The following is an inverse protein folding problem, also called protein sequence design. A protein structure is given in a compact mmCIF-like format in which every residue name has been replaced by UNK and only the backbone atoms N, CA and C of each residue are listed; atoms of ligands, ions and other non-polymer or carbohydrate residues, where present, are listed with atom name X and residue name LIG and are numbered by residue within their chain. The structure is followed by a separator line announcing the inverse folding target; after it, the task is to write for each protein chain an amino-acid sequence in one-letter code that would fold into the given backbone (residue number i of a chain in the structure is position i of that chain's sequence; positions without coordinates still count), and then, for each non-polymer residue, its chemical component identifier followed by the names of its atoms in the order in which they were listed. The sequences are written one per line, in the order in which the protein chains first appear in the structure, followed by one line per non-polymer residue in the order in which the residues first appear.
data_IF_304754191486
#
_entry.id   IF_304754191486
#
_cell.length_a   1.000
_cell.length_b   1.000
_cell.length_c   1.000
_cell.angle_alpha   90.00
_cell.angle_beta   90.00
_cell.angle_gamma   90.00
#
_symmetry.space_group_name_H-M   'P 1'
#
loop_
_entity.id
_entity.type
_entity.pdbx_description
1 polymer ?
#
# COMPACT_ATOMS: atom_id res chain seq x y z
N UNK A 1 -16.99 26.95 25.66
CA UNK A 1 -16.49 26.19 24.84
C UNK A 1 -15.09 27.08 24.44
N UNK A 2 -13.68 26.62 24.40
CA UNK A 2 -12.71 27.28 24.14
C UNK A 2 -12.83 27.09 22.46
N UNK A 3 -12.50 28.03 21.52
CA UNK A 3 -12.20 27.82 19.71
C UNK A 3 -10.47 28.62 19.46
N UNK A 4 -9.96 27.47 18.85
CA UNK A 4 -8.73 27.61 18.29
C UNK A 4 -8.69 27.55 17.04
N UNK A 5 -8.03 28.27 16.69
CA UNK A 5 -7.31 28.39 15.10
C UNK A 5 -5.75 27.84 14.76
N UNK A 6 -5.81 26.80 14.22
CA UNK A 6 -4.22 26.05 14.04
C UNK A 6 -3.84 25.09 12.42
N UNK A 7 -2.52 25.51 12.22
CA UNK A 7 -1.93 25.16 10.80
C UNK A 7 -1.27 24.14 12.09
N UNK A 8 -1.21 22.74 11.00
CA UNK A 8 -0.37 22.26 10.76
C UNK A 8 1.13 22.38 10.56
N UNK A 9 2.24 22.53 11.30
CA UNK A 9 3.71 23.08 10.87
C UNK A 9 3.84 22.03 9.80
N UNK A 10 4.50 22.44 8.68
CA UNK A 10 4.89 21.55 7.65
C UNK A 10 6.06 20.63 8.27
N UNK A 11 6.48 20.53 9.18
CA UNK A 11 7.33 19.23 9.80
C UNK A 11 7.10 18.71 11.23
N UNK A 12 6.23 18.74 11.58
CA UNK A 12 5.25 18.03 12.57
C UNK A 12 4.05 16.62 12.37
N UNK A 13 4.24 15.90 11.11
CA UNK A 13 3.52 14.56 11.35
C UNK A 13 4.68 13.77 11.89
N UNK A 14 4.96 14.66 13.69
CA UNK A 14 6.01 13.59 14.13
C UNK A 14 5.61 12.13 14.80
N UNK A 15 5.37 11.20 13.92
CA UNK A 15 5.84 9.93 14.37
C UNK A 15 7.50 10.06 15.26
N UNK A 16 7.11 10.12 16.16
CA UNK A 16 8.23 9.50 17.23
C UNK A 16 8.86 8.44 17.03
N UNK A 17 9.86 8.10 16.20
CA UNK A 17 10.71 6.95 15.80
C UNK A 17 11.48 7.49 16.69
N UNK A 18 11.93 6.36 17.55
CA UNK A 18 12.76 5.97 18.27
C UNK A 18 13.87 6.04 17.87
N UNK A 19 14.33 5.91 16.89
CA UNK A 19 15.42 5.94 16.01
C UNK A 19 15.55 6.85 14.51
N UNK A 20 16.42 8.01 14.52
CA UNK A 20 16.41 9.09 13.51
C UNK A 20 17.04 7.88 12.16
N UNK A 21 16.11 8.30 11.76
CA UNK A 21 16.80 8.17 9.63
C UNK A 21 17.22 9.63 9.54
N UNK A 22 18.44 10.22 8.78
CA UNK A 22 18.93 11.46 8.76
C UNK A 22 17.79 11.77 7.46
N UNK A 23 17.60 13.50 7.72
CA UNK A 23 16.38 14.23 6.52
C UNK A 23 16.86 14.36 5.57
N UNK A 24 16.17 13.38 4.59
CA UNK A 24 17.00 13.63 3.59
C UNK A 24 16.51 14.69 2.54
N UNK A 25 17.33 15.73 2.64
CA UNK A 25 16.76 17.01 2.47
C UNK A 25 17.48 17.34 0.62
N UNK A 26 16.10 17.60 0.30
CA UNK A 26 16.49 18.27 -0.79
C UNK A 26 16.07 17.83 -2.51
N UNK A 27 16.24 16.54 -2.43
CA UNK A 27 15.19 15.90 -4.02
C UNK A 27 14.05 16.23 -3.84
N UNK A 28 13.53 17.48 -4.64
CA UNK A 28 11.88 17.70 -5.03
C UNK A 28 11.02 16.81 -5.03
N UNK A 29 10.54 16.73 -4.31
CA UNK A 29 9.82 15.61 -4.37
C UNK A 29 7.84 16.66 -5.30
N UNK A 30 8.52 16.10 -6.55
CA UNK A 30 8.12 16.03 -8.36
C UNK A 30 6.33 16.01 -7.13
N UNK A 31 5.82 17.63 -7.03
CA UNK A 31 4.73 17.59 -6.37
C UNK A 31 3.24 17.24 -7.40
N UNK A 32 2.34 16.29 -6.89
CA UNK A 32 0.92 16.21 -7.78
C UNK A 32 0.60 17.42 -8.26
N UNK A 33 0.59 18.73 -7.40
CA UNK A 33 -0.09 20.25 -7.37
C UNK A 33 0.61 20.79 -8.63
N UNK A 34 2.04 20.77 -8.50
CA UNK A 34 2.79 21.32 -9.85
C UNK A 34 2.07 22.09 -10.44
N UNK A 35 2.05 23.64 -10.89
CA UNK A 35 1.83 24.29 -11.73
C UNK A 35 2.67 23.74 -13.30
N UNK A 36 3.86 23.86 -13.37
CA UNK A 36 4.50 23.00 -14.33
C UNK A 36 4.14 22.46 -15.29
N UNK A 37 3.93 20.45 -13.80
CA UNK A 37 3.39 19.83 -13.92
C UNK A 37 1.94 19.63 -14.49
N UNK A 38 1.39 20.42 -14.14
CA UNK A 38 -0.13 19.83 -14.78
C UNK A 38 -0.74 20.49 -15.98
N UNK A 39 0.54 22.20 -15.81
CA UNK A 39 0.14 22.28 -17.61
C UNK A 39 0.85 21.76 -18.97
N UNK A 40 2.03 20.73 -18.53
CA UNK A 40 2.32 20.11 -19.60
C UNK A 40 1.92 18.99 -19.26
N UNK A 41 1.22 18.25 -18.60
CA UNK A 41 0.08 17.02 -18.76
C UNK A 41 -1.03 17.50 -19.43
N UNK A 42 -1.65 18.74 -19.37
CA UNK A 42 -2.68 19.03 -19.75
C UNK A 42 -2.50 19.29 -21.01
N UNK A 43 -1.23 19.90 -22.07
CA UNK A 43 -1.06 19.58 -22.89
C UNK A 43 -0.78 18.27 -23.32
N UNK A 44 -0.85 17.49 -22.95
CA UNK A 44 -0.43 16.01 -23.30
C UNK A 44 0.87 15.68 -23.10
N UNK A 45 1.90 16.48 -22.93
CA UNK A 45 3.19 16.14 -22.61
C UNK A 45 3.72 15.96 -20.94
N UNK A 46 4.65 15.40 -21.30
CA UNK A 46 5.54 14.92 -20.13
C UNK A 46 6.73 16.20 -19.47
N UNK A 47 6.43 16.34 -18.41
CA UNK A 47 7.70 17.24 -17.96
C UNK A 47 9.29 16.64 -18.29
N UNK A 48 10.33 17.15 -18.10
CA UNK A 48 11.26 16.68 -18.08
C UNK A 48 11.85 15.82 -17.16
N UNK A 49 11.75 16.30 -15.92
CA UNK A 49 11.84 15.28 -14.93
C UNK A 49 10.90 14.05 -14.79
N UNK A 50 9.58 14.32 -14.92
CA UNK A 50 8.56 13.15 -15.33
C UNK A 50 9.24 11.78 -16.05
N UNK A 51 9.73 12.97 -17.43
CA UNK A 51 10.14 11.45 -18.43
C UNK A 51 11.56 10.87 -18.12
N UNK A 52 12.31 11.85 -17.38
CA UNK A 52 13.77 11.02 -17.05
C UNK A 52 13.54 9.74 -15.72
N UNK A 53 12.10 10.29 -14.70
CA UNK A 53 12.38 9.35 -13.99
C UNK A 53 11.16 8.09 -14.77
N UNK A 54 10.54 8.30 -15.14
CA UNK A 54 10.14 7.36 -16.03
C UNK A 54 11.21 6.24 -16.81
N UNK A 55 12.18 7.10 -17.55
CA UNK A 55 13.15 6.77 -17.95
C UNK A 55 13.94 5.41 -17.39
N UNK A 56 14.30 6.03 -15.51
CA UNK A 56 14.78 5.28 -14.98
C UNK A 56 14.23 3.73 -14.45
N UNK A 57 12.69 4.39 -14.79
CA UNK A 57 12.06 2.73 -13.72
C UNK A 57 12.15 1.78 -14.83
N UNK A 58 11.84 2.29 -16.24
CA UNK A 58 11.76 1.39 -17.20
C UNK A 58 13.46 0.80 -17.29
N UNK A 59 12.94 -0.70 -17.41
CA UNK A 59 14.39 -1.48 -17.63
C UNK A 59 15.24 -1.11 -18.74
N UNK A 60 16.08 -0.65 -18.62
CA UNK A 60 17.38 0.08 -19.39
C UNK A 60 17.52 -1.20 -21.10
N UNK A 61 17.05 -1.01 -22.23
CA UNK A 61 17.30 -1.88 -23.08
C UNK A 61 18.71 -2.53 -22.53
N UNK A 62 19.78 -2.08 -21.87
CA UNK A 62 21.17 -2.63 -21.45
C UNK A 62 20.80 -3.77 -20.42
N UNK A 63 19.96 -3.65 -19.74
CA UNK A 63 19.40 -4.48 -18.76
C UNK A 63 19.22 -5.65 -18.97
N UNK A 64 17.49 -5.57 -20.02
CA UNK A 64 17.16 -6.53 -20.64
C UNK A 64 17.88 -7.87 -21.45
N UNK A 65 19.11 -7.08 -22.17
CA UNK A 65 20.02 -7.69 -22.60
C UNK A 65 21.23 -7.99 -22.02
N UNK A 66 21.23 -7.74 -20.93
CA UNK A 66 22.78 -8.14 -19.94
C UNK A 66 22.02 -9.64 -19.39
N UNK A 67 20.52 -9.60 -18.85
CA UNK A 67 20.15 -10.99 -18.14
C UNK A 67 20.10 -11.50 -19.28
N UNK A 68 19.54 -11.49 -21.09
CA UNK A 68 19.53 -12.76 -21.70
C UNK A 68 20.99 -12.95 -22.22
N UNK A 69 22.27 -12.15 -22.35
CA UNK A 69 23.73 -12.74 -22.32
C UNK A 69 24.05 -13.24 -21.10
N UNK A 70 23.44 -12.68 -20.27
CA UNK A 70 23.90 -14.06 -18.78
C UNK A 70 23.36 -15.26 -18.89
N UNK A 71 22.39 -15.34 -19.27
CA UNK A 71 21.75 -16.54 -19.47
C UNK A 71 21.79 -17.64 -20.89
N UNK A 72 22.17 -17.02 -21.52
CA UNK A 72 23.02 -17.28 -22.67
C UNK A 72 24.51 -18.29 -22.42
N UNK A 73 24.82 -17.09 -21.88
CA UNK A 73 26.86 -17.58 -20.95
C UNK A 73 26.60 -18.82 -20.30
N UNK A 74 25.79 -18.56 -18.95
CA UNK A 74 25.35 -19.67 -17.82
C UNK A 74 24.95 -20.93 -18.83
N UNK A 75 24.10 -20.83 -19.54
CA UNK A 75 23.65 -22.33 -20.46
C UNK A 75 24.65 -22.81 -21.25
N UNK A 76 25.65 -22.34 -22.16
CA UNK A 76 26.65 -22.81 -22.84
C UNK A 76 27.81 -23.69 -22.11
N UNK A 77 27.99 -22.62 -20.84
CA UNK A 77 28.72 -23.26 -19.96
C UNK A 77 28.62 -24.68 -18.93
N UNK A 78 26.95 -24.66 -18.76
CA UNK A 78 26.71 -25.99 -18.47
C UNK A 78 26.50 -26.60 -19.50
N UNK A 79 26.28 -26.24 -20.44
CA UNK A 79 26.45 -27.55 -21.67
C UNK A 79 27.32 -28.08 -22.20
N UNK A 80 29.03 -26.90 -21.56
CA UNK A 80 30.35 -27.34 -22.20
C UNK A 80 30.65 -28.12 -20.83
N UNK A 81 30.57 -28.23 -19.27
CA UNK A 81 30.70 -28.96 -18.45
C UNK A 81 30.05 -30.34 -18.58
N UNK A 82 28.31 -30.39 -19.09
CA UNK A 82 27.63 -31.71 -19.06
C UNK A 82 28.38 -32.64 -20.19
N UNK A 83 28.77 -31.93 -21.20
CA UNK A 83 29.63 -32.48 -22.70
C UNK A 83 31.07 -32.81 -22.28
N UNK A 84 31.46 -32.42 -21.25
CA UNK A 84 32.94 -32.93 -20.45
C UNK A 84 32.65 -34.22 -19.84
N UNK A 85 31.64 -33.91 -19.16
CA UNK A 85 31.43 -35.14 -18.25
C UNK A 85 30.90 -36.58 -18.72
N UNK A 86 30.30 -36.33 -19.76
CA UNK A 86 29.75 -37.49 -20.72
C UNK A 86 30.62 -38.33 -21.49
N UNK A 87 32.01 -37.03 -21.95
CA UNK A 87 32.71 -38.00 -22.61
C UNK A 87 34.08 -38.51 -21.80
N UNK A 88 34.19 -38.31 -20.59
CA UNK A 88 35.39 -38.46 -19.89
C UNK A 88 35.40 -40.04 -19.27
N UNK A 89 34.15 -40.90 -19.57
CA UNK A 89 34.05 -41.81 -19.44
C UNK A 89 34.46 -43.14 -20.67
N UNK A 90 34.04 -42.46 -21.79
CA UNK A 90 34.49 -42.91 -23.23
C UNK A 90 36.16 -42.72 -23.13
N UNK A 91 36.91 -41.12 -22.84
CA UNK A 91 38.39 -41.39 -23.17
C UNK A 91 38.87 -42.68 -21.92
N UNK A 92 38.25 -42.80 -20.75
CA UNK A 92 38.63 -43.54 -20.12
C UNK A 92 38.69 -45.06 -20.03
N UNK A 93 37.93 -45.62 -20.72
CA UNK A 93 37.54 -47.16 -21.17
C UNK A 93 38.04 -47.04 -22.56
N UNK A 94 38.53 -46.27 -23.32
CA UNK A 94 38.87 -46.81 -24.79
C UNK A 94 39.85 -48.15 -24.83
N UNK A 95 40.55 -48.45 -23.38
CA UNK A 95 41.24 -49.47 -24.04
C UNK A 95 40.58 -50.85 -24.06
N UNK A 96 39.01 -51.11 -23.99
CA UNK A 96 38.07 -51.84 -24.03
C UNK A 96 37.44 -51.76 -24.72
N UNK A 97 37.73 -52.52 -26.25
CA UNK A 97 36.49 -52.13 -27.22
C UNK A 97 35.34 -52.44 -27.35
N UNK A 98 35.00 -53.62 -26.50
CA UNK A 98 33.15 -53.61 -26.36
C UNK A 98 33.04 -52.68 -25.64
N UNK A 99 33.10 -52.64 -24.62
CA UNK A 99 32.80 -50.97 -23.77
C UNK A 99 32.51 -49.86 -24.41
N UNK A 100 33.75 -49.51 -25.12
CA UNK A 100 34.05 -48.07 -26.34
C UNK A 100 32.37 -48.43 -27.47
N UNK A 101 32.45 -49.52 -27.64
CA UNK A 101 30.90 -49.65 -28.51
C UNK A 101 29.64 -49.20 -27.74
N UNK A 102 29.54 -49.79 -26.53
CA UNK A 102 28.53 -49.67 -25.92
C UNK A 102 28.20 -48.25 -25.16
N UNK A 103 29.38 -47.93 -24.95
CA UNK A 103 29.73 -45.84 -24.93
C UNK A 103 29.06 -45.42 -25.82
N UNK A 104 29.31 -45.48 -27.10
CA UNK A 104 29.76 -45.02 -28.38
C UNK A 104 27.91 -44.84 -28.92
N UNK A 105 27.41 -45.85 -28.37
CA UNK A 105 25.86 -45.71 -28.96
C UNK A 105 24.72 -45.11 -28.10
N UNK A 106 25.68 -45.52 -26.51
CA UNK A 106 25.09 -44.76 -25.79
C UNK A 106 25.02 -42.69 -25.67
N UNK A 107 26.02 -42.27 -25.75
CA UNK A 107 26.53 -40.98 -25.88
C UNK A 107 25.34 -40.13 -27.08
N UNK A 108 24.90 -39.91 -27.80
CA UNK A 108 23.92 -39.75 -29.15
C UNK A 108 22.78 -39.50 -28.41
N UNK A 109 22.29 -40.08 -27.62
CA UNK A 109 20.88 -40.57 -27.01
C UNK A 109 20.58 -39.44 -25.81
N UNK A 110 21.87 -39.19 -24.86
CA UNK A 110 22.07 -38.67 -24.33
C UNK A 110 22.49 -37.12 -23.86
N UNK A 111 23.28 -36.98 -25.81
CA UNK A 111 23.25 -35.63 -26.23
C UNK A 111 22.29 -34.65 -26.88
N UNK A 112 21.30 -35.52 -27.34
CA UNK A 112 20.44 -35.58 -28.09
C UNK A 112 19.04 -35.04 -26.73
N UNK A 113 18.96 -35.64 -25.59
CA UNK A 113 18.05 -35.27 -24.00
C UNK A 113 18.63 -33.85 -24.07
N UNK A 114 20.02 -33.85 -24.03
CA UNK A 114 20.23 -32.52 -23.39
C UNK A 114 20.30 -31.21 -24.21
N UNK A 115 20.37 -31.45 -25.60
CA UNK A 115 20.34 -30.68 -26.80
C UNK A 115 18.40 -30.12 -26.61
N UNK A 116 17.86 -31.13 -26.40
CA UNK A 116 16.19 -30.73 -26.50
C UNK A 116 15.91 -30.30 -25.48
N UNK A 117 16.91 -30.36 -24.01
CA UNK A 117 16.57 -29.66 -22.97
C UNK A 117 16.93 -28.17 -23.38
N UNK A 118 18.21 -27.71 -23.55
CA UNK A 118 18.36 -26.47 -23.76
C UNK A 118 17.76 -25.70 -24.60
N UNK A 119 17.09 -26.59 -26.06
CA UNK A 119 16.18 -25.72 -26.56
C UNK A 119 14.86 -25.33 -26.14
N UNK A 120 14.35 -26.11 -25.27
CA UNK A 120 13.24 -26.23 -24.52
C UNK A 120 13.51 -24.57 -23.44
N UNK A 121 14.46 -24.87 -22.72
CA UNK A 121 14.88 -23.76 -21.26
C UNK A 121 15.31 -22.22 -22.77
N UNK A 122 15.97 -22.56 -23.83
CA UNK A 122 15.99 -21.13 -24.30
C UNK A 122 14.48 -20.61 -25.29
N UNK A 123 13.56 -21.33 -25.47
CA UNK A 123 12.50 -21.05 -25.64
C UNK A 123 11.93 -20.52 -24.75
N UNK A 124 12.01 -20.75 -23.65
CA UNK A 124 11.21 -20.16 -22.30
C UNK A 124 11.75 -18.85 -22.06
N UNK A 125 13.51 -18.83 -21.56
CA UNK A 125 13.69 -17.55 -22.03
C UNK A 125 13.31 -16.68 -23.20
N UNK A 126 13.76 -16.73 -24.39
CA UNK A 126 13.21 -16.50 -25.94
C UNK A 126 11.34 -15.74 -25.35
N UNK A 127 10.58 -16.45 -25.22
CA UNK A 127 9.74 -15.87 -24.56
C UNK A 127 9.39 -15.09 -23.65
N UNK A 128 9.75 -15.53 -22.68
CA UNK A 128 10.35 -14.17 -20.73
C UNK A 128 10.99 -13.12 -21.67
N UNK A 129 11.78 -12.63 -22.47
CA UNK A 129 12.64 -11.49 -23.29
C UNK A 129 11.64 -10.90 -24.29
N UNK A 130 10.74 -11.72 -24.53
CA UNK A 130 9.96 -11.26 -26.11
C UNK A 130 8.49 -10.23 -25.03
N UNK A 131 8.30 -10.89 -23.71
CA UNK A 131 7.38 -10.31 -22.95
C UNK A 131 7.62 -9.23 -22.44
N UNK A 132 8.94 -8.87 -22.13
CA UNK A 132 9.66 -7.70 -21.28
C UNK A 132 9.89 -6.64 -22.49
N UNK A 133 10.41 -7.18 -23.94
CA UNK A 133 10.93 -6.45 -24.55
C UNK A 133 9.35 -5.53 -25.20
N UNK A 134 8.48 -6.78 -25.39
CA UNK A 134 6.86 -5.86 -25.61
C UNK A 134 6.23 -4.95 -24.44
N UNK A 135 6.66 -5.07 -23.29
CA UNK A 135 6.60 -4.35 -22.22
C UNK A 135 7.07 -3.20 -22.52
N UNK A 136 8.95 -3.08 -22.60
CA UNK A 136 9.70 -2.09 -22.44
C UNK A 136 8.95 -1.17 -24.14
N UNK A 137 8.52 -1.77 -24.80
CA UNK A 137 8.37 -1.26 -26.27
C UNK A 137 7.25 -0.12 -26.21
N UNK A 138 6.31 -0.96 -25.36
CA UNK A 138 4.26 -0.23 -25.11
C UNK A 138 4.68 0.66 -24.30
N UNK A 139 5.71 0.44 -22.94
CA UNK A 139 5.90 1.66 -22.14
C UNK A 139 6.93 2.88 -22.80
N UNK A 140 7.74 2.63 -23.89
CA UNK A 140 8.36 3.69 -24.89
C UNK A 140 7.22 4.04 -25.55
N UNK A 141 6.27 3.75 -26.26
CA UNK A 141 5.35 3.92 -26.79
C UNK A 141 4.57 5.02 -26.22
N UNK A 142 4.15 4.72 -24.65
CA UNK A 142 3.88 5.81 -23.97
C UNK A 142 4.22 6.80 -23.18
N UNK A 143 5.38 7.33 -23.71
CA UNK A 143 6.00 8.25 -23.21
C UNK A 143 6.15 9.20 -24.36
N UNK A 144 5.56 8.67 -25.82
CA UNK A 144 4.77 9.81 -27.20
C UNK A 144 3.99 10.83 -26.76
N UNK A 145 4.14 12.08 -27.31
CA UNK A 145 3.13 13.16 -26.95
C UNK A 145 1.55 12.57 -26.58
N UNK A 146 0.78 12.58 -26.70
CA UNK A 146 -0.80 12.68 -26.45
C UNK A 146 -0.94 11.32 -25.55
N UNK A 147 0.04 10.86 -25.31
CA UNK A 147 -0.54 9.23 -24.36
C UNK A 147 -0.98 9.75 -22.93
N UNK A 148 -0.60 10.45 -22.75
CA UNK A 148 -1.57 11.29 -21.63
C UNK A 148 -3.07 10.80 -20.92
N UNK A 149 -3.93 10.46 -20.61
CA UNK A 149 -5.27 10.37 -20.22
C UNK A 149 -5.87 11.39 -19.46
N UNK A 150 -6.74 11.77 -19.53
CA UNK A 150 -7.19 13.20 -18.42
C UNK A 150 -8.87 12.44 -18.02
N UNK A 151 -8.92 12.03 -17.30
CA UNK A 151 -10.28 11.58 -15.96
C UNK A 151 -10.69 12.50 -15.19
N UNK A 152 -11.94 12.75 -15.00
CA UNK A 152 -12.47 13.66 -13.58
C UNK A 152 -13.01 12.49 -13.20
N UNK A 153 -12.76 13.20 -11.46
CA UNK A 153 -13.15 11.90 -10.48
C UNK A 153 -13.06 12.66 -9.19
N UNK A 154 -13.09 12.16 -8.34
CA UNK A 154 -12.84 12.39 -6.39
C UNK A 154 -11.96 12.27 -5.83
N UNK A 155 -11.63 12.23 -5.22
CA UNK A 155 -10.33 11.86 -3.92
C UNK A 155 -11.27 11.64 -2.69
N UNK A 156 -11.02 10.32 -2.27
CA UNK A 156 -11.94 9.94 -1.33
C UNK A 156 -11.34 8.89 -0.12
N UNK A 157 -11.64 9.05 1.43
CA UNK A 157 -11.32 8.71 1.94
C UNK A 157 -11.47 7.16 2.55
N UNK A 158 -10.47 6.63 2.38
CA UNK A 158 -10.95 4.95 2.02
C UNK A 158 -10.79 4.17 3.67
N UNK A 159 -10.80 5.21 4.49
CA UNK A 159 -10.66 4.38 6.05
C UNK A 159 -9.05 4.48 6.36
N UNK A 160 -8.52 4.44 5.46
CA UNK A 160 -7.00 3.97 6.13
C UNK A 160 -5.77 5.39 4.93
N UNK A 161 -6.33 5.18 3.72
CA UNK A 161 -5.74 6.18 3.15
C UNK A 161 -6.63 7.05 2.28
N UNK A 162 -6.47 8.54 1.23
CA UNK A 162 -6.58 8.93 -0.02
C UNK A 162 -6.60 7.89 -0.85
N UNK A 163 -7.84 7.79 -1.92
CA UNK A 163 -7.67 7.03 -3.01
C UNK A 163 -8.82 8.04 -4.03
N UNK A 164 -7.74 7.90 -5.22
CA UNK A 164 -8.42 8.82 -6.17
C UNK A 164 -9.77 7.87 -7.11
N UNK A 165 -10.87 8.29 -7.32
CA UNK A 165 -11.78 7.32 -7.97
C UNK A 165 -12.39 8.37 -8.74
N UNK A 166 -13.01 7.46 -9.89
CA UNK A 166 -13.27 8.28 -11.15
C UNK A 166 -13.93 6.81 -11.89
N UNK A 167 -15.24 7.37 -12.92
CA UNK A 167 -16.14 6.76 -13.23
C UNK A 167 -15.96 5.82 -14.53
N UNK A 168 -15.94 4.51 -14.43
CA UNK A 168 -15.55 3.51 -15.05
C UNK A 168 -13.91 2.69 -15.04
N UNK A 169 -13.29 3.24 -13.80
CA UNK A 169 -12.28 2.70 -13.73
C UNK A 169 -11.77 1.76 -12.07
N UNK A 170 -12.06 0.55 -12.12
CA UNK A 170 -11.87 -0.13 -10.98
C UNK A 170 -10.57 -0.25 -10.28
N UNK A 171 -9.59 0.22 -11.19
CA UNK A 171 -8.07 0.09 -10.67
C UNK A 171 -7.60 1.01 -10.13
N UNK A 172 -7.09 1.64 -8.52
CA UNK A 172 -6.77 2.53 -7.98
C UNK A 172 -5.64 3.34 -8.80
N UNK A 173 -5.53 4.80 -8.70
CA UNK A 173 -4.58 5.54 -9.41
C UNK A 173 -3.25 5.32 -8.33
N UNK A 174 -2.17 4.78 -8.42
CA UNK A 174 -0.74 4.68 -8.05
C UNK A 174 0.38 6.03 -8.51
N UNK A 175 0.73 6.77 -7.32
CA UNK A 175 1.59 7.80 -7.49
C UNK A 175 2.46 7.05 -8.64
N UNK A 176 3.15 7.82 -9.58
CA UNK A 176 4.28 7.99 -10.39
C UNK A 176 5.91 7.94 -9.51
N UNK A 177 5.55 9.04 -8.36
CA UNK A 177 6.83 8.71 -7.34
C UNK A 177 6.63 8.23 -5.92
N UNK A 178 5.55 7.54 -6.08
CA UNK A 178 5.40 7.85 -4.50
C UNK A 178 5.01 8.33 -3.87
N UNK A 179 4.96 9.91 -4.26
CA UNK A 179 4.02 10.76 -3.49
C UNK A 179 2.81 9.99 -3.26
N UNK A 180 2.80 10.33 -1.71
CA UNK A 180 1.35 10.19 -1.18
C UNK A 180 0.56 10.90 -1.67
N UNK A 181 -1.30 10.31 -2.43
CA UNK A 181 -2.33 10.95 -2.41
C UNK A 181 -3.28 11.86 -1.29
N UNK A 182 -2.19 11.40 0.02
CA UNK A 182 -2.60 12.06 1.47
C UNK A 182 -2.37 13.57 1.73
N UNK A 183 -1.57 14.10 0.64
CA UNK A 183 -1.08 15.76 0.81
C UNK A 183 -2.17 16.45 -0.40
N UNK A 184 -3.29 15.92 -0.60
CA UNK A 184 -4.16 16.09 -1.81
C UNK A 184 -5.97 16.53 -0.73
N UNK A 185 -5.64 17.55 -1.10
CA UNK A 185 -7.46 17.70 -0.36
C UNK A 185 -8.82 17.17 -1.05
N UNK A 186 -9.55 16.35 -0.35
CA UNK A 186 -10.76 15.63 -0.88
C UNK A 186 -11.35 16.11 -1.96
N UNK A 187 -11.80 15.50 -2.60
CA UNK A 187 -13.39 16.00 -3.35
C UNK A 187 -12.57 15.98 -4.80
N UNK A 188 -13.28 16.87 -6.06
CA UNK A 188 -13.36 16.84 -7.47
C UNK A 188 -12.10 17.36 -7.80
N UNK A 189 -11.41 16.13 -8.79
CA UNK A 189 -10.25 16.49 -9.54
C UNK A 189 -10.16 15.76 -10.83
N UNK A 190 -9.21 16.84 -11.14
CA UNK A 190 -8.48 16.44 -12.73
C UNK A 190 -7.45 15.95 -12.70
N UNK A 191 -7.56 14.51 -13.05
CA UNK A 191 -6.56 13.73 -12.57
C UNK A 191 -5.80 13.41 -14.20
N UNK A 192 -4.57 13.44 -14.57
CA UNK A 192 -3.34 13.49 -15.70
C UNK A 192 -2.66 11.95 -15.51
N UNK A 193 -3.02 11.13 -16.06
CA UNK A 193 -2.68 9.48 -15.66
C UNK A 193 -2.08 8.69 -17.02
N UNK A 194 -1.03 8.00 -17.13
CA UNK A 194 -0.50 7.18 -17.47
C UNK A 194 -1.55 5.76 -17.84
N UNK A 195 -2.11 5.67 -18.52
CA UNK A 195 -2.38 4.09 -18.62
C UNK A 195 -1.84 2.88 -18.71
N UNK A 196 -1.47 2.21 -17.89
CA UNK A 196 -0.78 1.03 -18.09
C UNK A 196 -1.52 -0.49 -17.46
N UNK A 197 -1.13 -1.70 -18.27
CA UNK A 197 -2.60 -2.56 -18.11
C UNK A 197 -2.91 -3.21 -16.72
N UNK A 198 -2.32 -3.00 -15.74
CA UNK A 198 -2.57 -3.42 -14.65
C UNK A 198 -2.65 -2.58 -13.46
N UNK A 199 -2.11 -1.51 -14.11
CA UNK A 199 -2.05 0.22 -12.85
C UNK A 199 -2.10 1.54 -13.94
N UNK A 200 -3.15 2.43 -13.28
CA UNK A 200 -2.97 3.82 -13.48
C UNK A 200 -1.87 4.74 -13.15
N UNK A 201 -0.55 5.08 -13.85
CA UNK A 201 0.10 6.25 -13.17
C UNK A 201 -0.33 7.19 -13.06
N UNK A 202 -0.57 8.14 -11.89
CA UNK A 202 -1.07 9.53 -11.64
C UNK A 202 0.15 10.25 -11.39
N UNK A 203 -0.29 10.98 -12.81
CA UNK A 203 0.96 11.95 -13.19
C UNK A 203 1.52 13.26 -12.27
N UNK A 204 -0.11 13.94 -12.46
CA UNK A 204 -0.28 15.13 -12.09
C UNK A 204 -1.69 15.54 -11.84
N UNK A 205 -2.36 15.88 -10.34
CA UNK A 205 -4.20 16.46 -10.24
C UNK A 205 -3.83 18.10 -10.32
N UNK A 206 -5.37 18.41 -11.48
CA UNK A 206 -5.79 19.63 -11.13
C UNK A 206 -6.98 19.86 -9.67
N UNK A 207 -6.82 20.55 -9.10
CA UNK A 207 -7.80 20.76 -8.02
C UNK A 207 -9.15 21.34 -9.25
N UNK A 208 -10.63 21.02 -8.76
CA UNK A 208 -11.27 22.42 -9.70
C UNK A 208 -11.75 23.21 -8.38
N UNK A 209 -11.98 24.34 -9.03
CA UNK A 209 -12.59 25.79 -7.81
C UNK A 209 -13.03 25.56 -6.94
N UNK A 210 -12.68 25.71 -5.84
CA UNK A 210 -13.20 24.77 -4.64
C UNK A 210 -14.68 24.63 -4.11
N UNK A 211 -15.12 23.68 -4.16
CA UNK A 211 -16.86 23.22 -3.75
C UNK A 211 -16.61 23.44 -2.58
N UNK A 212 -17.71 23.65 -1.45
CA UNK A 212 -18.03 23.47 -0.30
C UNK A 212 -18.06 22.19 -0.18
N UNK A 213 -18.66 21.23 -0.88
CA UNK A 213 -18.70 19.88 -0.77
C UNK A 213 -17.39 18.92 -0.75
N UNK A 214 -16.26 19.41 -1.39
CA UNK A 214 -14.90 19.24 -1.25
C UNK A 214 -14.38 18.83 0.34
N UNK A 215 -15.02 19.91 1.17
CA UNK A 215 -14.27 20.35 2.65
C UNK A 215 -15.16 19.76 3.23
N UNK A 216 -16.93 19.92 3.57
CA UNK A 216 -17.86 18.80 4.19
C UNK A 216 -17.30 17.37 3.78
N UNK A 217 -16.72 16.80 2.99
CA UNK A 217 -16.46 15.39 2.91
C UNK A 217 -14.90 15.07 3.02
N UNK A 218 -13.94 15.89 3.18
CA UNK A 218 -12.94 16.36 4.69
C UNK A 218 -13.42 16.10 6.18
N UNK A 219 -14.23 16.97 6.27
CA UNK A 219 -14.80 17.21 7.60
C UNK A 219 -15.53 15.59 7.86
N UNK A 220 -16.49 15.17 7.09
CA UNK A 220 -16.81 14.25 7.52
C UNK A 220 -16.09 12.88 7.43
N UNK A 221 -15.48 12.49 6.87
CA UNK A 221 -14.01 11.69 7.21
C UNK A 221 -13.03 12.45 8.34
N UNK A 222 -12.73 13.42 8.61
CA UNK A 222 -12.27 13.62 9.99
C UNK A 222 -13.55 13.07 11.30
N UNK A 223 -14.27 14.01 11.27
CA UNK A 223 -15.87 13.40 12.04
C UNK A 223 -15.71 11.50 12.03
N UNK A 224 -15.91 11.29 11.45
CA UNK A 224 -15.88 9.33 11.18
C UNK A 224 -14.78 8.70 11.67
N UNK A 225 -13.36 9.02 11.16
CA UNK A 225 -12.54 8.50 12.12
C UNK A 225 -12.42 9.14 13.52
N UNK A 226 -12.19 10.36 14.12
CA UNK A 226 -12.34 10.61 15.91
C UNK A 226 -13.85 10.33 16.49
N UNK A 227 -14.74 9.86 15.36
CA UNK A 227 -16.10 9.65 16.44
C UNK A 227 -16.71 10.96 16.89
N UNK A 228 -17.05 11.87 16.07
CA UNK A 228 -17.37 13.24 15.60
C UNK A 228 -18.42 12.62 15.66
N UNK A 229 -19.28 13.65 15.71
CA UNK A 229 -21.26 13.93 15.01
C UNK A 229 -21.05 14.86 14.12
N UNK A 230 -21.25 15.05 13.08
CA UNK A 230 -21.45 16.17 12.02
C UNK A 230 -22.50 17.25 12.01
N UNK A 231 -23.48 16.69 12.99
CA UNK A 231 -24.42 17.28 13.45
C UNK A 231 -24.15 18.83 14.75
N UNK A 232 -23.09 18.04 15.30
CA UNK A 232 -22.83 18.80 16.64
C UNK A 232 -21.76 20.29 16.58
N UNK A 233 -21.22 20.54 15.19
CA UNK A 233 -20.48 21.55 14.23
C UNK A 233 -21.03 22.51 14.56
N UNK A 234 -22.48 22.68 14.33
CA UNK A 234 -23.31 23.92 14.75
C UNK A 234 -23.05 24.20 16.22
N UNK A 235 -23.44 23.75 17.15
CA UNK A 235 -23.13 24.25 18.61
C UNK A 235 -21.94 24.32 18.57
N UNK A 236 -20.93 23.81 18.18
CA UNK A 236 -19.61 23.79 18.46
C UNK A 236 -19.37 25.36 18.24
N UNK A 237 -19.47 25.52 16.97
CA UNK A 237 -19.21 27.22 16.49
C UNK A 237 -19.76 27.84 17.05
N UNK A 238 -21.33 27.65 17.99
CA UNK A 238 -21.81 28.82 19.17
C UNK A 238 -21.41 28.63 20.64
N UNK A 239 -20.12 27.65 20.34
CA UNK A 239 -19.59 27.44 21.96
C UNK A 239 -20.12 26.73 22.70
N UNK A 240 -21.53 25.80 22.58
CA UNK A 240 -22.29 24.98 23.21
C UNK A 240 -21.98 23.63 22.66
N UNK A 241 -22.31 22.69 23.40
CA UNK A 241 -22.23 21.20 23.35
C UNK A 241 -23.88 20.55 22.54
N UNK A 242 -23.66 19.81 21.78
CA UNK A 242 -24.48 19.18 21.49
C UNK A 242 -25.39 18.10 22.44
N UNK A 243 -26.69 18.10 22.41
CA UNK A 243 -27.34 17.19 22.87
C UNK A 243 -26.98 15.65 23.39
N UNK A 244 -26.23 14.98 22.36
CA UNK A 244 -25.28 13.86 21.87
C UNK A 244 -24.09 14.04 22.73
N UNK A 245 -23.36 14.81 22.96
CA UNK A 245 -21.95 15.04 23.08
C UNK A 245 -22.52 15.35 24.89
N UNK A 246 -23.63 16.04 25.24
CA UNK A 246 -23.91 16.09 26.72
C UNK A 246 -24.14 14.80 27.26
N UNK A 247 -25.08 13.91 26.67
CA UNK A 247 -25.60 12.77 27.10
C UNK A 247 -24.38 11.62 26.87
N UNK A 248 -23.42 12.05 25.82
CA UNK A 248 -21.84 10.75 25.78
C UNK A 248 -20.65 11.53 26.77
N UNK A 249 -21.23 12.42 27.80
CA UNK A 249 -19.84 13.17 28.34
C UNK A 249 -20.36 12.28 29.62
N UNK A 250 -21.30 11.82 30.07
CA UNK A 250 -21.93 11.12 31.10
C UNK A 250 -21.38 9.37 31.04
N UNK A 251 -21.59 8.95 30.01
CA UNK A 251 -20.76 7.86 29.61
C UNK A 251 -19.07 7.39 29.06
N UNK A 252 -18.51 7.67 29.87
CA UNK A 252 -17.07 8.18 29.77
C UNK A 252 -16.46 6.89 28.95
N UNK A 253 -15.77 7.33 27.79
CA UNK A 253 -14.54 6.86 27.61
C UNK A 253 -14.53 5.22 27.48
N UNK A 254 -15.02 4.77 26.39
CA UNK A 254 -15.03 3.37 26.27
C UNK A 254 -15.31 2.76 24.89
N UNK A 255 -14.78 3.25 23.92
CA UNK A 255 -14.36 2.72 22.39
C UNK A 255 -13.21 1.79 22.70
N UNK A 256 -11.97 2.59 23.45
CA UNK A 256 -10.87 1.66 23.79
C UNK A 256 -11.00 0.25 24.65
N UNK A 257 -12.16 0.51 25.15
CA UNK A 257 -12.61 -0.36 26.04
C UNK A 257 -13.39 -1.92 24.95
N UNK A 258 -14.26 -1.44 24.20
CA UNK A 258 -14.72 -1.97 23.13
C UNK A 258 -13.93 -3.49 22.40
N UNK A 259 -12.46 -2.79 21.92
CA UNK A 259 -11.32 -3.47 21.48
C UNK A 259 -10.82 -4.35 22.97
N UNK A 260 -10.23 -3.62 23.71
CA UNK A 260 -10.15 -4.25 25.24
C UNK A 260 -10.59 -5.92 25.39
N UNK A 261 -12.18 -5.24 25.27
CA UNK A 261 -13.26 -6.20 26.04
C UNK A 261 -13.35 -7.95 25.12
N UNK A 262 -12.45 -7.51 23.87
CA UNK A 262 -12.74 -9.14 22.97
C UNK A 262 -11.62 -9.45 23.68
N UNK A 263 -10.79 -9.32 24.02
CA UNK A 263 -9.34 -9.95 24.96
C UNK A 263 -9.75 -10.38 26.29
N UNK A 264 -10.73 -9.61 27.24
CA UNK A 264 -10.98 -10.17 28.46
C UNK A 264 -12.25 -11.75 28.01
N UNK A 265 -12.72 -11.32 27.07
CA UNK A 265 -13.52 -12.52 26.37
C UNK A 265 -13.22 -13.80 25.35
N UNK A 266 -11.73 -13.73 25.53
CA UNK A 266 -10.86 -14.70 24.97
C UNK A 266 -10.50 -15.48 26.17
N UNK A 267 -9.44 -14.82 26.77
CA UNK A 267 -9.34 -15.01 28.57
C UNK A 267 -10.38 -15.57 29.30
N UNK A 268 -11.83 -15.29 29.04
CA UNK A 268 -12.28 -16.05 29.88
C UNK A 268 -12.91 -17.18 29.58
N UNK A 269 -12.97 -17.21 28.15
CA UNK A 269 -13.60 -18.05 27.50
C UNK A 269 -12.44 -19.75 27.70
N UNK A 270 -11.38 -19.15 27.62
CA UNK A 270 -9.87 -20.11 27.54
C UNK A 270 -10.08 -20.62 29.33
N UNK A 271 -10.32 -19.57 30.34
CA UNK A 271 -10.46 -20.21 31.96
C UNK A 271 -11.17 -21.04 31.61
N UNK A 272 -12.68 -21.19 30.73
CA UNK A 272 -13.90 -22.32 31.20
C UNK A 272 -13.67 -23.08 30.65
N UNK A 273 -13.04 -23.34 29.22
CA UNK A 273 -12.16 -24.30 28.60
C UNK A 273 -11.44 -25.46 29.85
N UNK A 274 -10.45 -24.34 30.45
CA UNK A 274 -9.40 -25.45 31.00
C UNK A 274 -10.11 -25.88 32.08
N UNK A 275 -11.15 -25.22 32.80
CA UNK A 275 -11.76 -25.92 34.33
C UNK A 275 -12.96 -26.89 33.84
N UNK A 276 -13.32 -27.17 32.62
CA UNK A 276 -14.31 -28.41 32.43
C UNK A 276 -14.06 -29.35 31.98
N UNK A 277 -12.72 -29.80 31.46
CA UNK A 277 -11.83 -30.79 30.39
C UNK A 277 -10.41 -31.08 31.28
N UNK A 278 -10.69 -32.46 31.08
CA UNK A 278 -9.65 -32.98 31.87
C UNK A 278 -8.88 -34.06 31.04
N UNK A 279 -9.30 -34.64 29.61
CA UNK A 279 -8.30 -35.02 28.77
C UNK A 279 -7.97 -34.63 27.71
N UNK A 280 -6.47 -34.40 27.58
CA UNK A 280 -5.79 -33.61 26.79
C UNK A 280 -5.87 -33.83 24.89
N UNK A 281 -6.73 -35.01 24.99
CA UNK A 281 -6.92 -35.49 23.09
C UNK A 281 -8.26 -34.85 22.75
N UNK A 282 -9.19 -34.27 23.86
CA UNK A 282 -10.58 -33.74 23.45
C UNK A 282 -10.51 -32.39 23.66
N UNK A 283 -9.84 -31.87 24.29
CA UNK A 283 -9.31 -30.35 23.98
C UNK A 283 -8.82 -29.98 22.38
N UNK A 284 -7.53 -30.50 22.11
CA UNK A 284 -7.45 -29.91 20.74
C UNK A 284 -8.71 -29.89 19.80
N UNK A 285 -9.17 -31.23 19.61
CA UNK A 285 -10.16 -31.21 18.68
C UNK A 285 -11.63 -30.39 19.02
N UNK A 286 -11.62 -30.00 20.35
CA UNK A 286 -12.75 -29.06 20.74
C UNK A 286 -12.41 -27.65 20.43
N UNK A 287 -11.10 -27.26 21.04
CA UNK A 287 -10.67 -26.27 20.51
C UNK A 287 -10.95 -25.75 19.40
N UNK A 288 -10.09 -26.27 18.45
CA UNK A 288 -10.83 -26.26 16.45
C UNK A 288 -11.91 -26.10 15.97
N UNK A 289 -12.90 -27.09 16.62
CA UNK A 289 -13.92 -27.18 16.40
C UNK A 289 -15.26 -25.77 16.80
N UNK A 290 -14.37 -24.96 18.14
CA UNK A 290 -14.99 -24.13 18.79
C UNK A 290 -14.70 -23.03 17.77
N UNK A 291 -13.62 -22.66 17.63
CA UNK A 291 -12.78 -21.87 16.50
C UNK A 291 -13.67 -21.51 15.36
N UNK A 292 -13.82 -22.74 14.80
CA UNK A 292 -14.06 -22.53 13.04
C UNK A 292 -15.63 -22.13 12.99
N UNK A 293 -16.42 -22.75 14.36
CA UNK A 293 -17.80 -22.23 14.51
C UNK A 293 -17.95 -21.01 15.13
N UNK A 294 -16.91 -20.55 15.72
CA UNK A 294 -17.19 -18.47 16.42
C UNK A 294 -16.52 -17.89 15.27
N UNK A 295 -15.88 -18.21 14.53
CA UNK A 295 -15.17 -17.42 13.76
C UNK A 295 -15.44 -17.35 12.58
N UNK A 296 -16.86 -18.86 11.87
CA UNK A 296 -17.46 -18.73 10.81
C UNK A 296 -19.03 -17.50 11.30
N UNK A 297 -19.77 -17.51 12.44
CA UNK A 297 -20.75 -17.14 13.06
C UNK A 297 -20.80 -15.44 12.91
N UNK A 298 -19.23 -14.74 13.63
CA UNK A 298 -18.65 -13.73 13.56
C UNK A 298 -18.14 -13.16 12.37
N UNK A 299 -17.36 -13.74 11.29
CA UNK A 299 -17.44 -13.57 10.15
C UNK A 299 -18.66 -12.91 9.35
N UNK A 300 -19.76 -13.93 9.23
CA UNK A 300 -20.99 -13.47 8.21
C UNK A 300 -21.56 -12.31 8.59
N UNK A 301 -21.82 -11.97 10.30
CA UNK A 301 -22.46 -11.13 10.91
C UNK A 301 -21.52 -9.34 11.00
N UNK A 302 -20.63 -9.77 10.48
CA UNK A 302 -19.53 -8.07 10.81
C UNK A 302 -19.21 -7.93 9.53
N UNK A 303 -18.95 -8.84 8.62
CA UNK A 303 -18.01 -8.68 7.69
C UNK A 303 -18.58 -9.12 6.40
N UNK A 304 -19.88 -8.87 5.80
CA UNK A 304 -20.23 -8.87 4.45
C UNK A 304 -19.17 -8.21 3.58
N UNK A 305 -18.42 -9.54 2.72
CA UNK A 305 -17.12 -9.08 2.20
C UNK A 305 -17.49 -9.88 1.17
N UNK A 306 -17.08 -9.60 -0.35
CA UNK A 306 -16.37 -10.45 -1.19
C UNK A 306 -15.11 -10.04 -1.22
N UNK A 307 -14.10 -10.51 -0.59
CA UNK A 307 -12.76 -10.49 -1.09
C UNK A 307 -12.36 -12.20 -1.26
N UNK A 308 -11.62 -12.15 -2.44
CA UNK A 308 -10.77 -13.29 -2.85
C UNK A 308 -8.80 -13.83 -2.22
N UNK A 309 -9.56 -14.99 -1.92
CA UNK A 309 -8.42 -15.87 -1.35
C UNK A 309 -6.94 -15.18 -2.19
N UNK A 310 -6.24 -15.05 -1.07
CA UNK A 310 -4.84 -15.45 -1.64
C UNK A 310 -4.04 -15.90 -0.41
N UNK A 311 -3.78 -17.41 -1.08
CA UNK A 311 -2.87 -18.34 0.24
C UNK A 311 -1.16 -18.07 0.21
N UNK A 312 -1.25 -17.46 1.52
CA UNK A 312 0.55 -17.48 1.55
C UNK A 312 1.09 -18.87 2.30
N UNK A 313 1.82 -19.40 1.98
CA UNK A 313 2.36 -20.96 2.56
C UNK A 313 3.11 -20.28 3.51
N UNK A 314 2.96 -21.17 4.91
CA UNK A 314 3.64 -20.90 6.45
C UNK A 314 5.20 -21.61 5.70
N UNK A 315 6.25 -20.74 6.24
CA UNK A 315 7.33 -21.71 6.78
C UNK A 315 7.61 -20.83 8.56
N UNK A 316 8.01 -21.70 9.31
CA UNK A 316 8.15 -21.86 10.78
C UNK A 316 9.68 -21.53 10.77
N UNK A 317 9.58 -19.49 11.42
CA UNK A 317 10.62 -19.65 12.18
C UNK A 317 10.68 -18.09 13.38
N UNK A 318 11.06 -18.10 13.89
CA UNK A 318 11.09 -17.03 15.32
C UNK A 318 10.12 -16.59 15.38
N UNK A 319 8.96 -16.47 16.66
CA UNK A 319 8.64 -15.40 17.27
C UNK A 319 8.88 -14.63 17.64
N UNK A 320 10.28 -13.69 17.68
CA UNK A 320 10.43 -12.57 17.76
C UNK A 320 8.79 -12.00 18.69
N UNK A 321 8.55 -11.85 19.99
CA UNK A 321 8.02 -11.06 20.52
C UNK A 321 8.32 -9.84 19.91
N UNK A 322 7.99 -9.13 18.66
CA UNK A 322 8.13 -7.32 18.26
C UNK A 322 7.06 -6.99 19.09
N UNK A 323 7.24 -6.55 20.23
CA UNK A 323 7.13 -5.72 21.46
C UNK A 323 6.72 -4.11 20.63
N UNK A 324 5.68 -4.39 19.71
CA UNK A 324 5.47 -3.81 18.73
C UNK A 324 4.59 -2.54 19.40
N UNK A 325 5.87 -1.57 19.68
CA UNK A 325 5.99 -0.11 20.32
C UNK A 325 5.04 0.54 19.82
N UNK A 326 4.15 0.64 20.77
CA UNK A 326 2.41 1.35 20.65
C UNK A 326 2.88 2.61 20.36
N UNK A 327 2.49 3.30 18.87
CA UNK A 327 2.41 4.28 18.68
C UNK A 327 1.36 5.50 19.09
N UNK A 328 1.64 5.99 19.71
CA UNK A 328 1.34 7.03 20.73
C UNK A 328 0.83 8.46 19.45
N UNK A 329 0.15 8.51 18.41
CA UNK A 329 -0.65 8.99 17.92
C UNK A 329 -1.71 10.42 18.58
N UNK A 330 -0.71 11.42 18.19
CA UNK A 330 -1.03 12.64 18.89
C UNK A 330 -1.46 14.17 18.12
N UNK A 331 -2.77 14.69 18.26
CA UNK A 331 -2.97 16.16 17.99
C UNK A 331 -2.21 17.34 18.83
N UNK A 332 -1.37 17.55 18.22
CA UNK A 332 -1.14 18.73 19.00
C UNK A 332 -1.10 20.32 18.70
N UNK A 333 -1.75 21.11 19.30
CA UNK A 333 -2.40 22.13 19.51
C UNK A 333 -2.36 23.19 20.40
N UNK A 334 -0.77 24.06 19.75
CA UNK A 334 -0.41 24.99 20.91
C UNK A 334 0.68 23.89 21.52
N UNK A 335 0.18 24.17 23.40
CA UNK A 335 1.14 23.31 24.20
C UNK A 335 0.34 21.96 24.49
N UNK A 336 -1.11 21.88 24.03
CA UNK A 336 -1.96 20.91 24.54
C UNK A 336 -1.79 19.78 23.25
N UNK A 337 -1.96 18.58 24.12
CA UNK A 337 -1.78 17.09 23.47
C UNK A 337 -3.00 15.99 23.38
N UNK A 338 -3.54 16.25 22.10
CA UNK A 338 -4.84 15.08 22.34
C UNK A 338 -4.68 13.65 21.92
N UNK A 339 -4.63 12.87 22.32
CA UNK A 339 -4.58 11.19 22.07
C UNK A 339 -5.64 10.96 20.93
N UNK A 340 -5.29 10.54 19.82
CA UNK A 340 -6.04 10.11 18.76
C UNK A 340 -5.71 9.10 18.38
N UNK A 341 -6.60 7.88 17.52
CA UNK A 341 -6.30 6.66 17.18
C UNK A 341 -5.46 7.17 15.62
N UNK A 342 -4.46 6.01 15.02
CA UNK A 342 -3.73 5.95 13.53
C UNK A 342 -4.64 6.65 12.85
N UNK A 343 -5.94 6.03 12.59
CA UNK A 343 -6.51 6.76 11.44
C UNK A 343 -7.21 8.25 11.42
N UNK A 344 -7.19 8.21 12.64
CA UNK A 344 -7.85 9.78 12.87
C UNK A 344 -6.55 10.57 12.23
N UNK A 345 -5.44 10.45 12.78
CA UNK A 345 -4.19 11.07 11.84
C UNK A 345 -3.77 11.25 11.13
N UNK A 346 -4.23 9.82 10.31
CA UNK A 346 -3.65 10.05 8.86
C UNK A 346 -4.97 10.57 8.20
N UNK A 347 -6.29 10.70 8.64
CA UNK A 347 -7.04 11.53 8.00
C UNK A 347 -6.55 13.31 8.04
N UNK A 348 -5.74 13.70 8.57
CA UNK A 348 -5.35 15.33 8.54
C UNK A 348 -4.46 15.32 7.68
N UNK A 349 -4.98 16.07 6.58
CA UNK A 349 -4.06 16.48 5.51
C UNK A 349 -3.05 17.44 6.08
N UNK A 350 -2.07 17.91 5.24
CA UNK A 350 -0.99 18.89 5.78
C UNK A 350 -1.29 19.72 4.53
N UNK A 351 -0.55 20.33 5.33
CA UNK A 351 -1.00 22.78 4.55
C UNK A 351 -2.12 22.83 4.89
N UNK A 352 -3.57 21.74 5.45
CA UNK A 352 -4.88 22.68 5.29
C UNK A 352 -4.90 22.92 6.85
N UNK A 353 -6.11 24.10 7.24
CA UNK A 353 -6.34 24.97 8.23
C UNK A 353 -7.09 24.37 8.62
N UNK A 354 -7.11 23.88 10.24
CA UNK A 354 -8.16 23.54 11.26
C UNK A 354 -8.35 24.72 12.11
N UNK A 355 -9.58 24.24 12.52
CA UNK A 355 -10.17 24.64 13.93
C UNK A 355 -10.73 23.75 14.84
N UNK A 356 -9.89 23.65 15.93
CA UNK A 356 -10.42 22.63 16.83
C UNK A 356 -11.50 23.29 17.76
N UNK A 357 -12.28 22.50 18.35
CA UNK A 357 -13.54 22.89 19.79
C UNK A 357 -13.10 21.66 20.36
N UNK A 358 -12.83 22.35 21.52
CA UNK A 358 -12.39 21.15 22.98
C UNK A 358 -13.19 21.64 24.17
N UNK A 359 -12.75 21.29 25.39
CA UNK A 359 -13.18 21.45 26.77
C UNK A 359 -12.07 21.62 27.35
N UNK A 360 -12.33 23.42 27.76
CA UNK A 360 -11.34 23.90 28.55
C UNK A 360 -10.12 23.30 29.94
N UNK A 361 -11.32 22.53 30.64
CA UNK A 361 -10.92 21.78 31.83
C UNK A 361 -10.28 20.15 31.62
N UNK A 362 -11.19 19.59 30.71
CA UNK A 362 -11.09 17.97 30.60
C UNK A 362 -9.53 17.76 29.34
N UNK A 363 -10.09 19.04 28.77
CA UNK A 363 -8.87 18.81 27.29
C UNK A 363 -9.04 17.67 26.21
N UNK A 364 -10.52 17.66 26.43
CA UNK A 364 -11.54 16.68 25.68
C UNK A 364 -11.48 17.55 24.13
N UNK A 365 -11.13 16.43 23.07
CA UNK A 365 -11.37 17.05 21.54
C UNK A 365 -13.05 16.79 22.01
N UNK A 366 -13.98 17.54 21.19
CA UNK A 366 -14.97 17.11 20.89
C UNK A 366 -15.55 17.45 19.18
N UNK A 367 -14.67 18.21 18.29
CA UNK A 367 -14.91 18.46 16.94
C UNK A 367 -13.50 19.40 16.51
N UNK A 368 -13.69 18.48 15.08
CA UNK A 368 -12.57 19.23 14.60
C UNK A 368 -12.98 20.14 12.94
N UNK A 369 -12.65 21.20 12.67
CA UNK A 369 -13.33 21.35 11.32
C UNK A 369 -12.25 22.00 10.27
N UNK A 370 -12.35 21.45 9.38
CA UNK A 370 -11.23 22.31 7.86
C UNK A 370 -11.76 23.79 7.98
N UNK A 371 -10.76 24.85 7.99
CA UNK A 371 -11.23 25.92 7.39
C UNK A 371 -10.19 26.10 5.92
N UNK A 372 -11.21 26.50 5.16
CA UNK A 372 -10.96 27.64 3.77
C UNK A 372 -9.84 27.88 3.83
N UNK A 373 -9.05 27.70 2.97
CA UNK A 373 -8.25 28.73 2.50
C UNK A 373 -8.74 29.88 1.48
N UNK A 374 -9.11 31.08 2.46
CA UNK A 374 -9.73 32.36 1.75
C UNK A 374 -7.98 31.97 0.67
N UNK A 375 -8.43 32.14 -0.67
CA UNK A 375 -7.30 32.31 -1.73
C UNK A 375 -6.42 33.84 -1.22
N UNK A 376 -5.39 33.58 -0.34
CA UNK A 376 -4.54 34.94 -0.74
C UNK A 376 -4.33 35.90 -1.81
N UNK A 377 -5.84 36.65 -1.99
CA UNK A 377 -4.90 37.20 -2.99
C UNK A 377 -3.38 38.07 -2.56
#
# INVERSE_FOLDING_TARGET
MSKQEFRLPFSNKVRQHINASPARNGASSSNLIEPKSIAANEGGELTAEQRAKFKSMLPGPGSVFARFSMFCLMGSVTAFLAYIIIISPALRNWRSPARAFATAIQTPSFFLIIVAVFALMATVLALSFFKSLVVYLRARSMLKPGAIRQAEGTILWSGKKYVASFPGNKIPLQSWNKCEIDVVIPGRHKFFYLPFEKTNWLLSIRRYPADNEALLDLFRSLAHTNGFHAEALESNRRGLLSQNQLRGSNTGISTDIAEGRVEMIEGTAQKILEKKFSAPKLKGMMADAAFDLAAGFVFDAVLGTNTDESNSSSDDDDKQEDTMLAYNYAYEIQNMRFSVSERSYDALIEGVRYRAYYLPHSKALVNIEPLFYAERD
#
